data_IF_198774040638
#
_entry.id   IF_198774040638
#
_cell.length_a   1.000
_cell.length_b   1.000
_cell.length_c   1.000
_cell.angle_alpha   90.00
_cell.angle_beta   90.00
_cell.angle_gamma   90.00
#
_symmetry.space_group_name_H-M   'P 1'
#
loop_
_entity.id
_entity.type
_entity.pdbx_description
1 polymer ?
#
# COMPACT_ATOMS: atom_id res chain seq x y z
N UNK A 1 15.67 10.98 6.55
CA UNK A 1 14.76 10.14 5.60
C UNK A 1 15.32 8.82 5.71
N UNK A 2 14.76 7.86 6.93
CA UNK A 2 14.94 6.61 6.89
C UNK A 2 14.60 5.77 5.40
N UNK A 3 15.51 5.25 4.19
CA UNK A 3 14.99 4.67 3.48
C UNK A 3 14.90 3.51 3.93
N UNK A 4 13.68 3.19 2.88
CA UNK A 4 12.27 1.82 3.67
C UNK A 4 13.29 0.86 2.46
N UNK A 5 13.90 0.19 2.45
CA UNK A 5 14.21 -0.93 1.78
C UNK A 5 13.21 -2.16 1.56
N UNK A 6 12.91 -2.92 0.15
CA UNK A 6 12.14 -3.73 0.04
C UNK A 6 11.96 -5.52 1.32
N UNK A 7 13.43 -5.02 1.88
CA UNK A 7 13.89 -6.33 2.58
C UNK A 7 13.76 -5.66 4.20
N UNK A 8 13.46 -4.56 4.65
CA UNK A 8 13.28 -3.93 5.61
C UNK A 8 11.33 -3.87 5.61
N UNK A 9 10.41 -3.44 4.49
CA UNK A 9 9.10 -3.29 4.46
C UNK A 9 8.72 -4.93 4.24
N UNK A 10 9.18 -5.99 3.99
CA UNK A 10 8.82 -7.33 3.98
C UNK A 10 9.32 -7.78 4.92
N UNK A 11 10.13 -7.76 6.04
CA UNK A 11 10.08 -7.92 7.46
C UNK A 11 8.99 -7.63 8.61
N UNK A 12 8.27 -6.33 8.06
CA UNK A 12 7.49 -5.53 8.51
C UNK A 12 6.48 -5.93 8.48
N UNK A 13 6.02 -6.36 6.88
CA UNK A 13 4.16 -6.82 6.32
C UNK A 13 4.27 -8.21 7.19
N UNK A 14 5.84 -9.14 7.02
CA UNK A 14 5.64 -10.59 7.41
C UNK A 14 5.19 -10.46 8.51
N UNK A 15 5.91 -9.90 10.25
CA UNK A 15 5.36 -9.68 11.46
C UNK A 15 4.11 -9.48 11.56
N UNK A 16 3.69 -8.40 10.91
CA UNK A 16 2.19 -8.06 11.08
C UNK A 16 0.67 -8.81 10.77
N UNK A 17 1.39 -9.65 9.51
CA UNK A 17 0.29 -11.35 9.05
C UNK A 17 0.56 -12.26 10.32
N UNK A 18 2.08 -12.67 10.64
CA UNK A 18 2.08 -13.55 11.65
C UNK A 18 1.88 -13.03 12.90
N UNK A 19 1.38 -11.67 13.53
CA UNK A 19 1.11 -11.50 14.89
C UNK A 19 -0.70 -11.39 14.84
N UNK A 20 -1.43 -11.11 13.19
CA UNK A 20 -2.63 -11.81 13.30
C UNK A 20 -3.06 -12.46 12.86
N UNK A 21 -2.33 -13.66 12.94
CA UNK A 21 -2.40 -15.01 12.95
C UNK A 21 -3.27 -15.42 11.36
N UNK A 22 -3.08 -14.51 10.41
CA UNK A 22 -2.93 -14.62 8.95
C UNK A 22 -2.26 -14.77 7.56
N UNK A 23 -2.10 -15.79 6.72
CA UNK A 23 -1.05 -15.55 5.63
C UNK A 23 -0.98 -14.56 4.98
N UNK A 24 -0.09 -14.24 4.59
CA UNK A 24 0.72 -13.26 3.60
C UNK A 24 -0.11 -13.28 2.26
N UNK A 25 -0.87 -12.30 1.78
CA UNK A 25 -1.86 -12.30 0.49
C UNK A 25 -0.58 -12.99 -0.66
N UNK A 26 -1.28 -13.63 -1.31
CA UNK A 26 -0.40 -14.22 -2.81
C UNK A 26 -0.27 -13.03 -3.72
N UNK A 27 -1.22 -12.39 -3.95
CA UNK A 27 -1.87 -10.85 -4.77
C UNK A 27 -1.46 -9.56 -3.51
N UNK A 28 -1.54 -8.36 -4.43
CA UNK A 28 -1.46 -7.02 -3.80
C UNK A 28 -3.26 -6.95 -2.65
N UNK A 29 -3.17 -6.09 -2.20
CA UNK A 29 -4.09 -5.95 -1.32
C UNK A 29 -5.06 -5.14 -2.37
N UNK A 30 -6.35 -4.97 -2.16
CA UNK A 30 -7.32 -4.08 -2.79
C UNK A 30 -7.44 -2.82 -2.97
N UNK A 31 -6.47 -2.40 -1.90
CA UNK A 31 -6.35 -0.98 -2.09
C UNK A 31 -4.99 -0.48 -2.37
N UNK A 32 -4.29 -1.25 -3.27
CA UNK A 32 -2.89 -0.92 -3.96
C UNK A 32 -3.24 -1.53 -5.18
N UNK A 33 -4.96 -1.68 -5.98
CA UNK A 33 -4.98 -2.31 -6.89
C UNK A 33 -5.71 -0.47 -8.19
N UNK A 34 -5.79 -0.92 -9.30
CA UNK A 34 -5.95 0.51 -10.08
C UNK A 34 -7.79 0.95 -9.90
N UNK A 35 -8.41 -0.71 -9.86
CA UNK A 35 -9.66 -0.39 -9.82
C UNK A 35 -10.18 0.58 -8.04
N UNK A 36 -9.44 -0.16 -7.24
CA UNK A 36 -9.79 0.78 -6.09
C UNK A 36 -9.72 2.34 -6.53
N UNK A 37 -8.48 2.95 -6.91
CA UNK A 37 -8.47 3.82 -7.19
C UNK A 37 -8.85 4.70 -8.44
N UNK A 38 -9.55 4.34 -8.74
CA UNK A 38 -10.96 4.46 -10.06
C UNK A 38 -12.48 4.47 -9.35
N UNK A 39 -12.34 3.53 -8.37
CA UNK A 39 -13.77 4.00 -7.55
C UNK A 39 -14.19 5.26 -7.47
N UNK A 40 -15.70 5.55 -7.47
CA UNK A 40 -16.04 7.15 -7.19
C UNK A 40 -16.09 7.48 -5.98
N UNK A 41 -16.12 6.91 -5.29
CA UNK A 41 -16.16 6.85 -3.72
C UNK A 41 -14.63 7.37 -3.30
N UNK A 42 -13.63 6.46 -3.63
CA UNK A 42 -12.74 6.47 -3.06
C UNK A 42 -11.92 7.72 -3.61
N UNK A 43 -12.37 8.05 -4.86
CA UNK A 43 -11.96 9.31 -5.33
C UNK A 43 -12.12 10.57 -4.58
N UNK A 44 -13.61 10.47 -3.63
CA UNK A 44 -14.73 11.41 -3.21
C UNK A 44 -13.85 11.26 -1.72
N UNK A 45 -13.84 10.49 -1.05
CA UNK A 45 -12.73 10.36 0.09
C UNK A 45 -11.25 11.02 0.19
N UNK A 46 -10.50 10.82 -1.33
CA UNK A 46 -9.14 11.29 -1.23
C UNK A 46 -9.30 12.58 -1.36
N UNK A 47 -10.28 13.62 -2.38
CA UNK A 47 -9.74 15.02 -2.23
C UNK A 47 -10.81 15.30 -0.68
N UNK A 48 -11.63 14.78 -0.12
CA UNK A 48 -12.50 15.05 1.21
C UNK A 48 -10.75 15.16 2.36
N UNK A 49 -10.13 14.00 1.91
CA UNK A 49 -8.62 14.17 2.78
C UNK A 49 -7.99 15.20 2.58
N UNK A 50 -7.53 15.39 1.38
CA UNK A 50 -6.66 16.13 0.70
C UNK A 50 -7.53 17.97 0.91
N UNK A 51 -8.03 18.16 0.71
CA UNK A 51 -8.77 19.52 1.31
C UNK A 51 -8.74 19.46 2.83
N UNK A 52 -9.04 18.87 3.78
CA UNK A 52 -9.09 18.91 5.37
C UNK A 52 -7.65 18.59 5.65
N UNK A 53 -6.91 17.80 5.07
CA UNK A 53 -5.66 17.80 5.72
C UNK A 53 -4.29 19.09 5.20
N UNK A 54 -5.25 19.77 3.84
CA UNK A 54 -4.45 20.93 3.47
C UNK A 54 -2.86 20.75 2.85
N UNK A 55 -3.22 19.69 2.29
CA UNK A 55 -1.83 18.95 1.48
C UNK A 55 -2.05 19.72 -0.08
N UNK A 56 -1.07 19.82 -0.70
CA UNK A 56 -1.05 19.41 -2.32
C UNK A 56 -0.62 18.48 -2.45
N UNK A 57 -1.31 17.72 -3.35
CA UNK A 57 -1.45 15.73 -3.65
C UNK A 57 -2.22 15.90 -4.48
N UNK A 58 -1.18 14.72 -5.28
CA UNK A 58 -1.67 14.30 -6.50
C UNK A 58 -3.23 13.42 -6.41
N UNK A 59 -3.56 13.39 -7.65
CA UNK A 59 -4.56 12.46 -7.72
C UNK A 59 -4.56 10.58 -6.87
N UNK A 60 -5.40 10.19 -6.51
CA UNK A 60 -5.37 9.19 -5.59
C UNK A 60 -4.95 7.93 -6.80
N UNK A 61 -5.34 7.98 -7.77
CA UNK A 61 -4.46 7.22 -8.98
C UNK A 61 -2.90 6.82 -9.10
N UNK A 62 -2.47 8.02 -9.04
CA UNK A 62 -1.22 8.67 -8.46
C UNK A 62 -0.32 7.87 -7.46
N UNK A 63 -0.95 8.17 -6.46
CA UNK A 63 -0.20 7.88 -4.99
C UNK A 63 -0.69 6.53 -4.95
N UNK A 64 -1.86 5.73 -5.51
CA UNK A 64 -1.88 4.28 -5.12
C UNK A 64 -1.10 3.51 -6.08
N UNK A 65 -0.72 4.19 -7.35
CA UNK A 65 0.10 3.45 -8.08
C UNK A 65 1.78 3.34 -7.58
N UNK A 66 1.76 4.35 -6.91
CA UNK A 66 3.42 4.89 -6.42
C UNK A 66 3.54 3.46 -5.19
N UNK A 67 2.22 3.63 -4.52
CA UNK A 67 2.12 3.16 -3.23
C UNK A 67 1.93 1.28 -3.47
N UNK A 68 2.04 0.68 -4.78
CA UNK A 68 1.39 -0.37 -5.48
C UNK A 68 2.90 -0.82 -5.59
N UNK A 69 3.66 -0.04 -6.48
CA UNK A 69 4.86 -0.18 -6.86
C UNK A 69 6.13 -0.87 -5.69
N UNK A 70 6.16 0.14 -4.27
CA UNK A 70 6.73 0.48 -3.22
C UNK A 70 6.48 -1.01 -2.66
N UNK A 71 5.23 -1.30 -2.54
CA UNK A 71 4.36 -2.75 -1.72
C UNK A 71 5.09 -3.61 -2.33
N UNK A 72 4.91 -3.80 -3.69
CA UNK A 72 5.12 -5.19 -4.71
C UNK A 72 6.16 -5.55 -4.04
N UNK A 73 7.81 -5.03 -3.80
CA UNK A 73 9.10 -5.30 -3.81
C UNK A 73 8.84 -6.18 -2.16
N UNK A 74 8.22 -5.21 -1.05
CA UNK A 74 8.00 -5.77 0.10
C UNK A 74 7.12 -7.01 0.20
N UNK A 75 6.09 -6.81 -0.63
CA UNK A 75 5.32 -8.45 -0.61
C UNK A 75 5.94 -9.47 -1.17
N UNK A 76 6.56 -9.64 -2.28
CA UNK A 76 7.45 -10.51 -2.28
C UNK A 76 8.60 -10.72 -1.56
N UNK A 77 9.23 -9.68 -0.71
CA UNK A 77 10.28 -10.54 0.35
C UNK A 77 9.34 -11.25 1.56
N UNK A 78 8.21 -10.33 1.78
CA UNK A 78 7.19 -11.22 2.96
C UNK A 78 6.58 -12.54 3.15
N UNK A 79 6.75 -13.09 1.34
CA UNK A 79 6.53 -14.37 0.93
C UNK A 79 7.28 -15.53 0.90
N UNK A 80 8.63 -14.83 0.34
CA UNK A 80 9.83 -16.05 0.49
C UNK A 80 10.04 -16.52 2.10
N UNK A 81 9.62 -17.28 2.69
CA UNK A 81 9.78 -18.33 3.58
C UNK A 81 11.00 -18.57 3.62
N UNK A 82 12.33 -18.26 4.62
CA UNK A 82 13.80 -17.93 4.53
C UNK A 82 13.70 -19.98 4.57
#
# INVERSE_FOLDING_TARGET
MKVVTADELGVAIRHTFVRRGTPVPTTLPEGLTASFAEEADKRAQWKGFVRKSKLDAPPLAEVVAVAAELAKGGFAVAREEE
#
